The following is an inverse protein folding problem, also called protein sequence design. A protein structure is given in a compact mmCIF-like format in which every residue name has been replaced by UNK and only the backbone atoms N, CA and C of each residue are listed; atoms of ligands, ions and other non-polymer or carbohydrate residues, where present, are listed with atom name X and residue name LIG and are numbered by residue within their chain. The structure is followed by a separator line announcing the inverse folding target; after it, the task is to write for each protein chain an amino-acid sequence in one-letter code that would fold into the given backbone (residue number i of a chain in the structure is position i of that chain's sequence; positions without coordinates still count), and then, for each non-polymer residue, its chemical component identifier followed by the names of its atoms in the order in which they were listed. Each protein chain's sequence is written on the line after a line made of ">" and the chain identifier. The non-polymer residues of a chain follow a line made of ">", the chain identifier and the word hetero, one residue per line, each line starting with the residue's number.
data_IF_045376877013
#
_entry.id   IF_045376877013
#
_cell.length_a   1.000
_cell.length_b   1.000
_cell.length_c   1.000
_cell.angle_alpha   90.00
_cell.angle_beta   90.00
_cell.angle_gamma   90.00
#
_symmetry.space_group_name_H-M   'P 1'
#
loop_
_entity.id
_entity.type
_entity.pdbx_description
1 polymer ?
#
# COMPACT_ATOMS: atom_id res chain seq x y z
N UNK A 1 32.92 31.33 26.29
CA UNK A 1 33.34 30.16 25.50
C UNK A 1 33.28 28.57 25.65
N UNK A 2 32.24 28.30 26.83
CA UNK A 2 31.86 27.10 27.12
C UNK A 2 30.69 26.78 27.14
N UNK A 3 29.75 27.57 26.20
CA UNK A 3 28.21 27.02 26.52
C UNK A 3 27.91 26.68 24.59
N UNK A 4 28.73 26.95 23.77
CA UNK A 4 28.55 26.25 22.89
C UNK A 4 28.86 24.88 22.40
N UNK A 5 30.21 24.30 22.89
CA UNK A 5 30.62 22.92 22.88
C UNK A 5 29.22 22.09 24.05
N UNK A 6 28.57 22.38 25.22
CA UNK A 6 27.91 21.81 25.69
C UNK A 6 26.75 21.90 25.16
N UNK A 7 25.90 22.42 24.21
CA UNK A 7 25.29 22.36 23.31
C UNK A 7 25.40 21.32 21.98
N UNK A 8 26.29 21.91 21.91
CA UNK A 8 26.92 20.36 20.49
C UNK A 8 27.14 19.15 21.14
N UNK A 9 27.53 19.30 22.12
CA UNK A 9 27.54 17.53 22.71
C UNK A 9 25.65 17.08 23.12
N UNK A 10 25.50 17.51 23.10
CA UNK A 10 23.58 17.09 23.46
C UNK A 10 22.97 16.84 22.40
N UNK A 11 23.55 17.44 21.39
CA UNK A 11 23.13 16.93 19.81
C UNK A 11 23.32 15.31 18.89
N UNK A 12 24.67 15.14 19.91
CA UNK A 12 25.05 13.48 19.37
C UNK A 12 24.71 12.53 19.62
N UNK A 13 23.01 12.72 19.81
CA UNK A 13 22.24 11.35 19.89
C UNK A 13 22.72 10.26 18.68
N UNK A 14 23.10 9.10 19.04
CA UNK A 14 22.98 7.96 18.00
C UNK A 14 22.39 7.71 17.25
N UNK A 15 22.59 7.63 16.03
CA UNK A 15 21.77 7.36 14.55
C UNK A 15 20.25 6.50 14.97
N UNK A 16 19.39 6.69 14.28
CA UNK A 16 18.39 5.61 14.78
C UNK A 16 18.72 4.08 14.22
N UNK A 17 18.36 3.20 15.55
CA UNK A 17 18.81 1.84 14.86
C UNK A 17 17.90 1.12 13.40
N UNK A 18 18.57 0.24 12.74
CA UNK A 18 17.86 0.04 11.85
C UNK A 18 16.39 -0.80 12.19
N UNK A 19 16.62 -1.23 13.27
CA UNK A 19 15.16 -1.88 13.77
C UNK A 19 14.21 -1.17 14.21
N UNK A 20 14.62 -0.18 14.68
CA UNK A 20 13.12 1.12 15.43
C UNK A 20 12.49 1.61 13.98
N UNK A 21 13.51 1.97 12.93
CA UNK A 21 12.96 2.30 11.74
C UNK A 21 11.98 1.06 11.08
N UNK A 22 12.64 -0.70 10.92
CA UNK A 22 11.92 -1.47 10.58
C UNK A 22 10.34 -1.50 10.81
N UNK A 23 10.54 -1.22 12.14
CA UNK A 23 9.27 -1.63 13.19
C UNK A 23 8.42 -0.65 12.62
N UNK A 24 8.69 0.29 12.59
CA UNK A 24 8.47 1.52 11.83
C UNK A 24 7.49 1.71 10.59
N UNK A 25 8.65 0.67 10.02
CA UNK A 25 7.44 0.46 8.49
C UNK A 25 6.67 -0.59 8.70
N UNK A 26 6.84 -1.73 9.46
CA UNK A 26 5.90 -2.84 9.69
C UNK A 26 4.71 -2.13 10.46
N UNK A 27 4.79 -1.43 10.88
CA UNK A 27 3.22 -0.60 11.70
C UNK A 27 2.81 0.42 10.90
N UNK A 28 3.53 1.19 9.90
CA UNK A 28 2.85 1.83 8.97
C UNK A 28 1.73 1.36 7.96
N UNK A 29 1.63 -0.08 7.76
CA UNK A 29 0.92 -0.93 6.95
C UNK A 29 0.15 -2.02 7.45
N UNK A 30 0.49 -2.60 8.67
CA UNK A 30 -0.11 -3.01 9.49
C UNK A 30 -1.72 -2.91 9.90
N UNK A 31 -1.84 -1.98 10.41
CA UNK A 31 -3.76 -1.36 10.49
C UNK A 31 -4.06 -1.39 9.80
N UNK A 32 -3.89 -1.21 8.64
CA UNK A 32 -4.78 -1.13 7.45
C UNK A 32 -4.98 -2.72 6.89
N UNK A 33 -4.22 -4.01 6.94
CA UNK A 33 -4.64 -5.31 6.83
C UNK A 33 -5.17 -6.08 7.97
N UNK A 34 -4.77 -5.91 9.27
CA UNK A 34 -4.26 -6.73 10.60
C UNK A 34 -6.21 -7.38 11.11
N UNK A 35 -7.39 -5.81 10.56
CA UNK A 35 -8.57 -6.07 11.18
C UNK A 35 -9.69 -6.94 10.06
N UNK A 36 -8.87 -6.77 8.53
CA UNK A 36 -9.88 -7.29 7.80
C UNK A 36 -10.79 -8.56 7.95
N UNK A 37 -10.11 -9.62 7.89
CA UNK A 37 -11.33 -10.64 8.45
C UNK A 37 -12.57 -10.54 9.72
N UNK A 38 -12.11 -9.05 10.34
CA UNK A 38 -12.83 -8.85 11.55
C UNK A 38 -14.64 -7.86 10.64
N UNK A 39 -14.08 -7.89 9.65
CA UNK A 39 -15.01 -6.48 8.83
C UNK A 39 -16.64 -6.99 9.25
N UNK A 40 -16.93 -8.24 8.87
CA UNK A 40 -18.50 -8.71 9.08
C UNK A 40 -18.68 -8.67 10.98
N UNK A 41 -17.53 -9.23 11.67
CA UNK A 41 -18.29 -9.07 13.08
C UNK A 41 -18.28 -7.65 13.05
N UNK A 42 -17.58 -6.85 13.24
CA UNK A 42 -17.51 -5.58 13.10
C UNK A 42 -19.17 -4.87 13.41
N UNK A 43 -19.58 -5.26 11.50
CA UNK A 43 -20.80 -4.97 11.07
C UNK A 43 -21.87 -5.52 11.68
N UNK A 44 -22.08 -6.73 12.10
CA UNK A 44 -22.54 -7.07 13.38
C UNK A 44 -22.89 -6.16 14.68
N UNK A 45 -21.62 -6.42 15.18
CA UNK A 45 -21.03 -5.55 16.35
C UNK A 45 -21.63 -4.17 16.49
N UNK A 46 -21.77 -3.45 15.53
CA UNK A 46 -22.46 -2.14 15.36
C UNK A 46 -23.68 -2.33 14.56
N UNK A 47 -24.53 -2.90 14.62
CA UNK A 47 -25.87 -3.37 13.63
C UNK A 47 -26.00 -2.42 12.67
N UNK A 48 -25.16 -2.33 11.76
CA UNK A 48 -24.89 -1.74 10.65
C UNK A 48 -24.55 -2.41 9.39
N UNK A 49 -24.60 -1.83 8.49
CA UNK A 49 -24.49 -2.02 7.00
C UNK A 49 -23.23 -2.07 6.73
N UNK A 50 -23.08 -3.36 5.96
CA UNK A 50 -21.69 -3.69 5.67
C UNK A 50 -20.77 -2.57 4.75
N UNK A 51 -21.35 -2.22 3.80
CA UNK A 51 -21.07 -1.09 2.81
C UNK A 51 -20.63 0.14 4.33
N UNK A 52 -21.03 0.55 5.37
CA UNK A 52 -20.56 1.46 6.11
C UNK A 52 -19.54 1.29 6.84
N UNK A 53 -19.36 -0.36 7.19
CA UNK A 53 -17.88 -0.64 7.59
C UNK A 53 -16.88 -0.59 7.07
N UNK A 54 -17.21 -1.30 5.46
CA UNK A 54 -16.25 -1.13 4.40
C UNK A 54 -15.38 0.07 3.87
N UNK A 55 -16.41 1.22 4.32
CA UNK A 55 -15.69 2.38 4.57
C UNK A 55 -14.40 2.84 5.28
N UNK A 56 -14.41 1.51 6.46
CA UNK A 56 -13.44 1.55 7.37
C UNK A 56 -11.74 1.46 6.38
N UNK A 57 -12.12 0.93 5.04
CA UNK A 57 -10.79 0.42 4.89
C UNK A 57 -10.67 1.65 3.55
N UNK A 58 -11.81 1.96 3.08
CA UNK A 58 -11.59 3.07 1.90
C UNK A 58 -11.13 4.07 2.38
N UNK A 59 -11.71 4.62 3.33
CA UNK A 59 -11.55 6.11 4.06
C UNK A 59 -10.76 6.19 4.43
N UNK A 60 -9.75 4.99 5.38
CA UNK A 60 -8.47 5.02 5.67
C UNK A 60 -7.26 5.60 4.56
N UNK A 61 -7.73 4.60 3.89
CA UNK A 61 -7.17 4.71 2.53
C UNK A 61 -6.61 6.26 1.50
N UNK A 62 -8.62 6.59 1.52
CA UNK A 62 -8.16 8.34 1.28
C UNK A 62 -7.87 9.02 2.03
N UNK A 63 -7.31 9.05 3.64
CA UNK A 63 -6.75 9.78 3.76
C UNK A 63 -4.95 9.23 3.67
N UNK A 64 -4.80 8.34 4.00
CA UNK A 64 -3.64 7.99 3.80
C UNK A 64 -3.29 8.60 2.43
N UNK A 65 -3.59 8.32 1.20
CA UNK A 65 -3.05 9.18 0.12
C UNK A 65 -2.76 10.72 0.23
N UNK A 66 -3.80 11.80 0.91
CA UNK A 66 -3.77 13.14 1.45
C UNK A 66 -2.42 12.92 1.99
N UNK A 67 -1.97 12.30 2.84
CA UNK A 67 -1.16 12.26 4.07
C UNK A 67 0.31 12.16 3.33
N UNK A 68 0.39 10.90 2.69
CA UNK A 68 1.48 10.34 1.86
C UNK A 68 1.92 11.51 0.55
N UNK A 69 1.05 12.61 0.11
CA UNK A 69 1.61 13.48 -1.13
C UNK A 69 1.92 14.67 0.18
N UNK A 70 1.63 15.15 1.43
CA UNK A 70 1.91 16.08 2.36
C UNK A 70 3.00 15.51 3.38
N UNK A 71 3.48 14.30 3.64
CA UNK A 71 3.72 14.01 4.79
C UNK A 71 5.92 13.96 4.14
N UNK A 72 5.85 14.07 2.82
CA UNK A 72 7.14 13.87 2.17
C UNK A 72 7.86 15.35 2.51
N UNK A 73 7.15 16.33 1.64
CA UNK A 73 7.26 18.14 2.16
C UNK A 73 7.15 18.64 3.24
N UNK A 74 6.52 17.99 4.06
CA UNK A 74 6.51 18.49 5.74
C UNK A 74 7.48 17.56 6.31
N UNK A 75 7.81 16.38 6.38
CA UNK A 75 8.69 16.14 6.68
C UNK A 75 10.30 16.78 6.88
N UNK A 76 10.85 17.29 5.40
CA UNK A 76 11.56 18.12 4.45
C UNK A 76 11.69 19.31 5.44
N UNK A 77 10.54 20.23 5.81
CA UNK A 77 10.30 21.32 6.36
C UNK A 77 10.63 21.47 7.72
N UNK A 78 9.67 20.84 8.42
CA UNK A 78 9.44 20.59 9.82
C UNK A 78 10.37 19.91 10.61
N UNK A 79 11.32 18.63 9.86
CA UNK A 79 12.05 17.96 10.39
C UNK A 79 11.45 16.79 10.46
N UNK A 80 12.49 15.42 10.59
CA UNK A 80 12.04 13.89 10.03
C UNK A 80 10.83 13.47 11.50
N UNK A 81 11.53 13.87 12.89
CA UNK A 81 11.50 13.45 14.39
C UNK A 81 10.21 13.93 14.80
N UNK A 82 9.54 15.48 14.33
CA UNK A 82 8.65 15.55 15.35
C UNK A 82 7.13 15.39 14.27
N UNK A 83 7.43 14.61 12.68
CA UNK A 83 6.34 14.00 11.68
C UNK A 83 6.27 12.51 12.30
N UNK A 84 7.40 12.09 12.84
CA UNK A 84 7.08 10.42 13.43
C UNK A 84 6.13 10.32 14.51
N UNK A 85 6.58 11.36 15.68
CA UNK A 85 6.48 11.24 16.81
C UNK A 85 4.66 11.39 16.83
N UNK A 86 4.26 12.99 16.11
CA UNK A 86 3.08 13.67 16.01
C UNK A 86 2.49 12.15 14.97
N UNK A 87 2.63 12.05 14.28
CA UNK A 87 1.81 10.37 13.39
C UNK A 87 1.17 9.61 14.49
N UNK A 88 2.82 8.85 15.23
CA UNK A 88 2.90 7.66 16.23
C UNK A 88 1.33 7.98 17.22
N UNK A 89 1.69 9.38 18.04
CA UNK A 89 0.60 10.04 18.79
C UNK A 89 -0.50 9.85 18.33
N UNK A 90 -1.03 10.47 16.66
CA UNK A 90 -2.60 10.03 16.44
C UNK A 90 -2.17 8.87 15.90
N UNK A 91 -1.86 7.68 15.62
CA UNK A 91 -2.30 6.31 15.73
C UNK A 91 -2.53 5.83 16.78
N UNK A 92 -1.98 6.33 18.02
CA UNK A 92 -2.03 5.29 19.71
C UNK A 92 -3.18 6.09 19.74
N UNK A 93 -3.72 7.43 19.71
CA UNK A 93 -4.84 7.72 20.14
C UNK A 93 -6.12 7.50 18.92
N UNK A 94 -5.68 7.13 18.19
CA UNK A 94 -6.87 6.58 16.74
C UNK A 94 -7.02 4.98 17.03
N UNK A 95 -6.36 4.22 17.27
CA UNK A 95 -6.21 2.72 18.26
C UNK A 95 -7.18 2.64 19.41
N UNK A 96 -6.76 3.26 20.59
CA UNK A 96 -7.70 3.81 21.77
C UNK A 96 -9.20 4.21 21.24
N UNK A 97 -9.33 4.70 20.45
CA UNK A 97 -10.65 5.51 20.03
C UNK A 97 -11.39 4.37 19.18
N UNK A 98 -10.74 3.69 18.21
CA UNK A 98 -11.24 2.45 17.70
C UNK A 98 -11.77 1.49 18.73
N UNK A 99 -11.04 0.77 19.76
CA UNK A 99 -11.08 -0.14 20.74
C UNK A 99 -12.31 0.22 21.24
N UNK A 100 -12.41 1.46 21.89
CA UNK A 100 -13.45 2.36 22.81
C UNK A 100 -15.23 2.65 21.73
N UNK A 101 -14.95 3.04 20.43
CA UNK A 101 -16.12 2.95 20.05
C UNK A 101 -17.20 2.27 20.20
N UNK A 102 -18.05 3.28 20.32
CA UNK A 102 -19.71 2.76 20.94
C UNK A 102 -20.81 3.05 19.04
N UNK A 103 -20.49 3.13 18.23
CA UNK A 103 -20.96 3.70 17.11
C UNK A 103 -20.16 3.35 15.53
N UNK A 104 -20.90 3.03 14.66
CA UNK A 104 -19.82 3.00 13.42
C UNK A 104 -19.11 4.30 12.96
N UNK A 105 -20.15 6.08 13.19
CA UNK A 105 -19.39 7.21 12.61
C UNK A 105 -18.01 7.13 13.62
N UNK A 106 -18.20 7.43 15.01
CA UNK A 106 -16.74 7.52 15.87
C UNK A 106 -16.17 6.44 15.61
N UNK A 107 -16.03 4.61 15.25
CA UNK A 107 -15.51 4.24 14.47
C UNK A 107 -13.88 4.65 13.46
N UNK A 108 -15.27 4.89 12.26
CA UNK A 108 -14.83 5.50 11.21
C UNK A 108 -13.68 6.86 11.32
N UNK A 109 -14.15 8.10 12.13
CA UNK A 109 -13.52 8.73 12.57
C UNK A 109 -12.18 8.09 13.11
N UNK A 110 -12.24 7.95 13.92
CA UNK A 110 -10.84 7.39 14.71
C UNK A 110 -9.85 6.56 13.93
N UNK A 111 -10.21 5.62 12.88
CA UNK A 111 -9.77 4.92 11.44
C UNK A 111 -9.70 5.75 10.79
N UNK A 112 -9.92 6.99 10.52
CA UNK A 112 -9.27 8.15 10.08
C UNK A 112 -8.33 8.36 10.44
N UNK A 113 -8.18 9.01 11.76
CA UNK A 113 -7.24 9.45 13.05
C UNK A 113 -5.97 8.94 12.06
N UNK A 114 -5.93 7.19 12.62
CA UNK A 114 -5.71 6.34 12.64
C UNK A 114 -4.31 6.01 11.74
N UNK A 115 -4.86 6.90 10.70
CA UNK A 115 -4.01 6.65 8.89
C UNK A 115 -3.01 7.62 9.43
N UNK A 116 -2.94 8.38 10.27
CA UNK A 116 -1.86 9.03 10.51
C UNK A 116 -0.30 8.27 10.11
N UNK A 117 -0.53 7.08 10.55
CA UNK A 117 0.83 5.98 11.04
C UNK A 117 1.45 5.71 9.44
N UNK A 118 0.76 6.07 8.41
CA UNK A 118 0.99 5.88 7.07
C UNK A 118 2.26 6.74 7.04
N UNK A 119 2.73 7.89 7.15
CA UNK A 119 3.34 9.09 7.26
C UNK A 119 4.95 8.34 7.85
N UNK A 120 4.72 7.12 8.18
CA UNK A 120 5.82 7.03 8.80
C UNK A 120 6.22 5.91 7.92
N UNK A 121 6.23 5.41 7.17
CA UNK A 121 7.14 4.69 5.87
C UNK A 121 7.90 5.90 5.04
N UNK A 122 7.65 6.74 4.25
CA UNK A 122 8.20 7.60 3.44
C UNK A 122 8.86 8.42 4.98
N UNK A 123 8.94 8.09 5.64
CA UNK A 123 9.84 9.09 6.50
C UNK A 123 10.68 8.37 7.27
N UNK A 124 10.50 7.57 7.23
CA UNK A 124 11.23 6.30 7.62
C UNK A 124 12.72 6.64 6.59
N UNK A 125 11.84 5.63 5.12
CA UNK A 125 12.93 6.24 4.29
C UNK A 125 13.70 6.93 4.07
N UNK A 126 13.46 8.05 4.30
CA UNK A 126 13.88 9.49 4.41
C UNK A 126 15.29 9.34 5.46
N UNK A 127 14.98 9.16 7.05
CA UNK A 127 15.86 8.78 8.04
C UNK A 127 16.84 7.56 7.42
N UNK A 128 16.32 6.97 6.62
CA UNK A 128 17.58 5.77 6.06
C UNK A 128 18.72 6.30 5.45
N UNK A 129 18.33 6.81 3.94
CA UNK A 129 18.88 8.26 3.72
C UNK A 129 19.74 9.01 4.04
N UNK A 130 19.39 9.49 5.12
CA UNK A 130 19.79 10.56 5.30
C UNK A 130 20.68 10.66 6.30
N UNK A 131 21.20 9.06 7.11
CA UNK A 131 22.14 8.06 8.15
C UNK A 131 22.77 7.38 7.71
N UNK A 132 22.39 6.70 6.55
CA UNK A 132 23.24 5.54 5.61
C UNK A 132 24.37 6.25 4.70
N UNK A 133 25.78 5.20 4.86
CA UNK A 133 26.28 5.99 3.89
C UNK A 133 25.96 5.43 2.18
N UNK A 134 26.08 6.04 1.18
CA UNK A 134 25.71 5.37 -0.02
C UNK A 134 25.74 3.76 -0.48
N UNK A 135 26.23 3.05 0.15
CA UNK A 135 26.65 1.64 0.09
C UNK A 135 25.42 1.00 0.59
N UNK A 136 25.42 1.55 1.57
CA UNK A 136 24.34 0.47 3.19
C UNK A 136 23.25 1.15 2.66
N UNK A 137 22.67 2.57 1.98
CA UNK A 137 21.41 2.67 2.00
C UNK A 137 20.58 1.92 1.14
N UNK A 138 21.30 1.38 0.40
CA UNK A 138 20.38 0.30 -0.45
C UNK A 138 19.49 -0.75 0.02
N UNK A 139 21.10 -1.37 1.18
CA UNK A 139 20.49 -2.38 1.51
C UNK A 139 19.45 -2.34 2.76
N UNK A 140 19.48 -1.11 3.31
CA UNK A 140 18.71 -0.81 4.46
C UNK A 140 17.73 -0.48 3.84
N UNK A 141 17.39 0.38 2.84
CA UNK A 141 16.00 0.12 2.59
C UNK A 141 14.79 -0.79 2.19
N UNK A 142 16.03 -2.30 1.29
CA UNK A 142 15.88 -2.95 1.16
C UNK A 142 15.29 -3.93 2.10
N UNK A 143 15.81 -4.10 3.46
CA UNK A 143 15.50 -4.60 4.19
C UNK A 143 14.17 -4.08 5.26
N UNK A 144 13.96 -2.63 5.30
CA UNK A 144 13.08 -1.91 5.79
C UNK A 144 11.53 -2.48 4.94
N UNK A 145 11.98 -2.37 3.49
CA UNK A 145 10.65 -2.75 2.26
C UNK A 145 10.39 -4.04 2.76
N UNK A 146 11.09 -5.51 2.60
CA UNK A 146 10.95 -6.49 2.94
C UNK A 146 10.00 -6.47 4.58
N UNK A 147 10.09 -6.24 5.25
CA UNK A 147 9.42 -6.42 6.20
C UNK A 147 8.27 -5.47 5.92
N UNK A 148 7.94 -4.12 5.37
CA UNK A 148 6.56 -3.80 5.22
C UNK A 148 5.90 -4.87 3.88
N UNK A 149 6.71 -5.38 3.04
CA UNK A 149 5.71 -6.48 2.76
C UNK A 149 5.74 -7.52 3.41
N UNK A 150 5.97 -8.23 4.50
CA UNK A 150 5.51 -9.04 4.86
C UNK A 150 4.16 -9.21 6.15
N UNK A 151 4.43 -7.68 6.41
CA UNK A 151 2.88 -7.32 7.32
C UNK A 151 1.78 -7.48 6.84
N UNK A 152 1.37 -7.24 5.93
CA UNK A 152 -0.17 -8.00 5.08
C UNK A 152 -0.10 -9.17 4.93
N UNK A 153 1.11 -9.99 4.70
CA UNK A 153 1.15 -11.49 4.91
C UNK A 153 0.61 -11.99 6.09
N UNK A 154 1.23 -11.54 6.79
CA UNK A 154 1.17 -11.92 8.79
C UNK A 154 0.00 -11.08 9.39
N UNK A 155 -0.40 -10.03 9.10
CA UNK A 155 -1.58 -8.90 9.72
C UNK A 155 -2.94 -9.96 9.47
N UNK A 156 -3.63 -9.96 8.29
CA UNK A 156 -4.65 -11.17 8.43
C UNK A 156 -4.93 -11.91 9.53
N UNK A 157 -3.66 -13.19 9.10
CA UNK A 157 -3.76 -14.42 9.98
C UNK A 157 -4.41 -14.06 11.36
N UNK A 158 -2.70 -13.38 11.95
CA UNK A 158 -2.99 -12.72 13.51
C UNK A 158 -3.94 -12.09 13.60
N UNK A 159 -4.74 -11.27 13.10
CA UNK A 159 -6.42 -10.66 12.78
C UNK A 159 -7.19 -11.32 13.34
N UNK A 160 -7.43 -12.44 12.21
CA UNK A 160 -8.17 -13.30 12.87
C UNK A 160 -8.43 -14.18 14.11
N UNK A 161 -7.04 -14.80 14.00
CA UNK A 161 -6.93 -15.72 15.44
C UNK A 161 -6.98 -14.70 16.21
N UNK A 162 -7.12 -13.05 16.35
CA UNK A 162 -7.21 -12.35 17.94
C UNK A 162 -8.96 -12.34 17.78
N UNK A 163 -9.40 -11.96 16.87
CA UNK A 163 -10.83 -11.67 16.64
C UNK A 163 -11.67 -12.88 16.95
N UNK A 164 -11.02 -14.22 16.63
CA UNK A 164 -11.48 -15.66 17.63
C UNK A 164 -11.60 -15.52 18.80
N UNK A 165 -10.02 -15.49 19.50
CA UNK A 165 -10.02 -15.30 20.65
C UNK A 165 -10.60 -14.60 21.69
N UNK A 166 -10.46 -13.19 21.42
CA UNK A 166 -10.60 -12.17 22.09
C UNK A 166 -11.77 -10.68 21.83
N UNK A 167 -12.08 -11.26 20.21
CA UNK A 167 -12.88 -10.04 19.56
C UNK A 167 -12.34 -9.11 18.85
N UNK A 168 -12.79 -8.61 18.10
CA UNK A 168 -12.43 -7.93 17.32
C UNK A 168 -11.80 -6.43 17.93
N UNK A 169 -11.97 -5.97 18.67
CA UNK A 169 -11.54 -4.97 19.67
C UNK A 169 -10.17 -5.00 20.25
N UNK A 170 -10.22 -5.86 19.97
CA UNK A 170 -8.35 -6.79 21.16
C UNK A 170 -7.42 -6.62 19.96
N UNK A 171 -7.95 -6.27 18.70
CA UNK A 171 -6.81 -5.84 17.38
C UNK A 171 -6.76 -4.58 18.09
N UNK A 172 -7.29 -3.90 18.05
CA UNK A 172 -7.54 -2.36 18.05
C UNK A 172 -6.03 -1.61 19.46
N UNK A 173 -6.65 -2.73 20.25
CA UNK A 173 -5.95 -2.32 21.90
C UNK A 173 -4.37 -3.24 21.45
N UNK A 174 -4.34 -3.90 20.81
CA UNK A 174 -3.05 -4.55 20.15
C UNK A 174 -1.90 -3.38 19.50
N UNK A 175 -3.15 -2.81 18.69
CA UNK A 175 -2.21 -1.85 18.19
C UNK A 175 -1.83 -0.67 18.69
N UNK A 176 -2.88 -0.33 19.94
CA UNK A 176 -2.31 0.82 20.62
C UNK A 176 -1.30 0.85 21.26
N UNK A 177 -1.18 -0.68 22.17
CA UNK A 177 0.26 -0.54 22.91
C UNK A 177 1.37 -1.15 21.88
N UNK A 178 1.46 -1.45 20.81
CA UNK A 178 2.35 -0.78 19.54
C UNK A 178 2.68 0.41 19.72
N UNK A 179 1.85 1.11 19.05
CA UNK A 179 1.88 2.29 18.94
C UNK A 179 2.09 3.21 20.24
N UNK A 180 2.10 2.81 21.47
CA UNK A 180 2.66 3.39 22.47
C UNK A 180 4.10 2.92 22.67
N UNK A 181 4.20 2.02 22.64
CA UNK A 181 5.79 1.20 22.50
C UNK A 181 6.61 1.96 21.33
N UNK A 182 6.08 2.15 20.29
CA UNK A 182 6.90 2.94 19.35
C UNK A 182 7.06 4.19 19.46
N UNK A 183 5.77 4.78 19.96
CA UNK A 183 6.41 6.38 20.55
C UNK A 183 6.99 6.61 21.97
N UNK A 184 7.23 5.88 22.18
CA UNK A 184 8.16 5.96 23.45
C UNK A 184 9.90 5.66 23.08
N UNK A 185 9.94 4.45 22.22
CA UNK A 185 10.85 4.19 21.72
C UNK A 185 11.47 5.25 20.37
N UNK A 186 11.00 5.56 19.88
CA UNK A 186 11.09 6.85 19.19
C UNK A 186 11.00 8.45 19.53
N UNK A 187 10.16 8.37 20.90
CA UNK A 187 10.81 9.94 21.26
C UNK A 187 11.95 10.00 21.93
N UNK A 188 12.63 8.53 22.49
CA UNK A 188 13.75 8.60 23.13
C UNK A 188 14.98 7.97 22.47
N UNK A 189 14.89 7.40 21.11
CA UNK A 189 16.16 7.30 20.19
C UNK A 189 16.10 7.31 18.82
N UNK A 190 14.82 8.83 18.40
CA UNK A 190 14.62 9.66 17.17
C UNK A 190 15.62 10.56 17.25
N UNK A 191 16.51 10.85 16.69
CA UNK A 191 17.12 11.85 17.10
C UNK A 191 16.87 12.55 15.25
N UNK A 192 16.76 13.96 15.67
CA UNK A 192 16.21 14.63 14.21
C UNK A 192 17.46 14.71 13.16
N UNK A 193 17.30 14.32 12.15
CA UNK A 193 18.38 13.93 10.95
C UNK A 193 18.53 14.64 9.98
N UNK A 194 17.69 15.47 9.89
CA UNK A 194 17.03 16.35 8.52
C UNK A 194 17.86 17.60 8.90
N UNK A 195 19.24 17.63 8.59
CA UNK A 195 20.08 18.71 8.57
C UNK A 195 20.24 20.13 7.54
N UNK A 196 19.43 20.14 6.59
CA UNK A 196 19.18 21.37 5.15
C UNK A 196 17.91 20.72 5.66
N UNK A 197 16.95 21.75 5.86
CA UNK A 197 15.56 22.10 5.68
C UNK A 197 15.63 23.21 4.64
N UNK A 198 15.18 22.25 3.57
CA UNK A 198 15.33 22.24 2.16
C UNK A 198 13.64 22.66 1.65
N UNK A 199 13.52 23.72 0.84
CA UNK A 199 12.20 23.88 0.11
C UNK A 199 10.71 24.26 0.05
N UNK A 200 10.26 25.10 -0.74
CA UNK A 200 9.58 24.99 -0.59
C UNK A 200 8.41 24.24 -1.36
N UNK A 201 7.28 23.61 -0.25
CA UNK A 201 6.47 22.92 -0.30
C UNK A 201 5.67 23.12 -2.21
N UNK A 202 5.49 24.27 -2.29
CA UNK A 202 5.32 24.92 -3.58
C UNK A 202 5.83 24.19 -4.98
N UNK A 203 7.31 23.98 -4.86
CA UNK A 203 8.47 23.76 -5.67
C UNK A 203 7.59 22.27 -6.01
N UNK A 204 7.47 21.35 -5.27
CA UNK A 204 7.21 19.69 -5.48
C UNK A 204 5.90 19.86 -6.27
N UNK A 205 4.96 20.65 -5.62
CA UNK A 205 3.69 20.97 -6.61
C UNK A 205 3.50 21.09 -7.93
N UNK A 206 4.42 22.42 -8.32
CA UNK A 206 5.16 23.00 -9.24
C UNK A 206 5.47 21.53 -10.42
N UNK A 207 5.49 20.30 -10.30
CA UNK A 207 6.50 19.55 -11.27
C UNK A 207 5.05 18.72 -11.76
N UNK A 208 3.96 18.81 -10.58
CA UNK A 208 2.93 17.55 -10.99
C UNK A 208 2.00 17.92 -12.17
N UNK A 209 2.15 19.00 -13.09
CA UNK A 209 1.66 19.31 -14.59
C UNK A 209 2.59 18.80 -15.19
N UNK A 210 3.76 18.67 -15.45
CA UNK A 210 4.69 18.14 -16.59
C UNK A 210 4.09 16.64 -16.43
N UNK A 211 4.01 15.81 -15.60
CA UNK A 211 3.72 14.47 -14.91
C UNK A 211 2.54 14.16 -15.61
N UNK A 212 1.27 15.28 -15.51
CA UNK A 212 -0.02 15.05 -15.89
C UNK A 212 -0.21 15.06 -17.45
N UNK A 213 0.94 15.92 -18.10
CA UNK A 213 0.49 15.61 -19.48
C UNK A 213 1.46 14.35 -20.05
N UNK A 214 2.15 13.75 -19.30
CA UNK A 214 2.86 12.46 -19.84
C UNK A 214 1.84 11.52 -19.73
N UNK A 215 1.44 11.32 -21.42
CA UNK A 215 0.58 9.70 -21.63
C UNK A 215 1.04 8.76 -20.49
N UNK A 216 2.51 8.21 -21.10
CA UNK A 216 2.83 7.19 -20.67
C UNK A 216 3.27 7.11 -18.61
N UNK A 217 3.10 8.35 -18.64
CA UNK A 217 2.86 8.46 -16.45
C UNK A 217 1.73 7.94 -16.44
N UNK A 218 0.67 8.32 -17.09
CA UNK A 218 -0.69 7.71 -16.53
C UNK A 218 -0.83 5.94 -17.12
N UNK A 219 -0.26 5.36 -18.14
CA UNK A 219 -0.37 3.88 -18.02
C UNK A 219 0.33 3.40 -17.18
N UNK A 220 1.32 3.96 -16.95
CA UNK A 220 2.50 3.16 -15.11
C UNK A 220 0.95 2.89 -14.24
N UNK A 221 1.23 4.53 -13.64
CA UNK A 221 -0.05 4.68 -12.56
C UNK A 221 -1.21 4.06 -13.07
N UNK A 222 -2.46 4.16 -13.88
CA UNK A 222 -3.22 3.33 -13.47
C UNK A 222 -3.04 1.98 -13.49
N UNK A 223 -2.49 1.78 -14.26
CA UNK A 223 -1.65 -0.10 -14.17
C UNK A 223 -1.91 -0.40 -12.70
N UNK A 224 -0.78 0.34 -12.10
CA UNK A 224 -0.42 0.20 -10.55
C UNK A 224 -1.90 0.67 -9.52
N UNK A 225 -3.01 1.53 -9.70
CA UNK A 225 -3.95 1.55 -9.52
C UNK A 225 -4.86 0.81 -9.57
N UNK A 226 -5.20 0.30 -10.79
CA UNK A 226 -5.87 -1.01 -10.88
C UNK A 226 -5.44 -2.12 -10.10
N UNK A 227 -4.47 -2.39 -10.07
CA UNK A 227 -3.82 -3.72 -9.81
C UNK A 227 -4.03 -3.85 -8.20
N UNK A 228 -3.72 -2.64 -7.59
CA UNK A 228 -4.12 -2.55 -6.22
C UNK A 228 -5.34 -2.41 -5.83
N UNK A 229 -6.29 -1.66 -6.53
CA UNK A 229 -7.56 -1.78 -6.56
C UNK A 229 -8.43 -3.19 -6.75
N UNK A 230 -7.63 -3.74 -7.12
CA UNK A 230 -8.01 -5.70 -7.53
C UNK A 230 -7.89 -6.17 -6.22
N UNK A 231 -7.07 -5.84 -5.08
CA UNK A 231 -6.28 -6.84 -4.11
C UNK A 231 -7.23 -5.81 -2.75
N UNK A 232 -7.93 -4.30 -3.17
CA UNK A 232 -8.73 -4.16 -1.99
C UNK A 232 -9.84 -4.20 -2.19
N UNK A 233 -10.35 -4.47 -3.52
CA UNK A 233 -11.86 -5.07 -3.80
C UNK A 233 -12.17 -6.66 -3.43
N UNK A 234 -10.97 -7.18 -3.10
CA UNK A 234 -10.34 -8.62 -2.36
C UNK A 234 -10.66 -8.29 -0.59
N UNK A 235 -10.32 -7.49 -0.73
CA UNK A 235 -9.98 -7.27 1.03
C UNK A 235 -11.06 -6.88 1.58
N UNK A 236 -11.80 -5.97 0.93
CA UNK A 236 -13.13 -5.30 0.97
C UNK A 236 -14.59 -6.57 0.89
N UNK A 237 -14.29 -7.56 0.31
CA UNK A 237 -15.65 -8.08 -0.50
C UNK A 237 -15.47 -9.55 0.23
N UNK A 238 -14.01 -10.21 0.00
CA UNK A 238 -13.80 -11.68 0.69
C UNK A 238 -14.45 -11.60 2.09
N UNK A 239 -14.26 -10.86 3.44
CA UNK A 239 -14.84 -11.30 4.61
C UNK A 239 -16.25 -11.07 4.56
N UNK A 240 -17.27 -11.06 3.45
CA UNK A 240 -18.53 -11.05 3.28
C UNK A 240 -18.61 -12.43 2.57
N UNK A 241 -18.32 -12.88 1.60
CA UNK A 241 -18.20 -13.71 0.99
C UNK A 241 -17.95 -14.87 2.02
N UNK A 242 -16.97 -15.02 2.89
CA UNK A 242 -16.43 -16.02 3.31
C UNK A 242 -17.88 -15.97 5.08
N UNK A 243 -18.79 -15.10 4.90
CA UNK A 243 -19.87 -15.24 6.19
C UNK A 243 -20.50 -16.13 5.42
N UNK A 244 -20.86 -16.04 3.92
CA UNK A 244 -21.92 -17.12 3.13
C UNK A 244 -21.77 -18.46 3.51
N UNK A 245 -20.64 -18.56 3.61
CA UNK A 245 -19.39 -20.10 4.08
C UNK A 245 -19.24 -20.90 5.13
N UNK A 246 -19.71 -19.51 6.34
CA UNK A 246 -19.52 -20.28 8.03
C UNK A 246 -18.00 -20.27 8.24
N UNK A 247 -17.53 -19.25 6.90
CA UNK A 247 -15.77 -19.33 7.39
C UNK A 247 -15.37 -19.01 8.73
N UNK A 248 -13.96 -19.17 9.32
CA UNK A 248 -13.75 -18.77 10.24
C UNK A 248 -12.94 -17.09 10.14
N UNK A 249 -12.89 -16.85 11.23
CA UNK A 249 -12.10 -15.13 10.48
C UNK A 249 -10.27 -15.96 10.43
N UNK A 250 -9.87 -16.70 11.41
CA UNK A 250 -8.47 -16.75 11.04
C UNK A 250 -8.30 -17.91 9.76
N UNK A 251 -9.37 -18.48 9.32
CA UNK A 251 -9.46 -19.42 8.09
C UNK A 251 -9.20 -18.44 7.16
N UNK A 252 -10.04 -17.30 6.79
CA UNK A 252 -10.02 -16.09 5.83
C UNK A 252 -9.10 -15.12 6.30
N UNK A 253 -8.15 -15.15 7.17
CA UNK A 253 -6.99 -14.25 7.52
C UNK A 253 -5.77 -14.80 6.53
N UNK A 254 -6.09 -16.24 7.19
CA UNK A 254 -5.07 -16.88 5.72
C UNK A 254 -5.26 -17.05 4.58
N UNK A 255 -6.83 -17.04 3.95
CA UNK A 255 -6.76 -16.67 2.58
C UNK A 255 -6.32 -15.35 1.74
N UNK A 256 -7.02 -14.33 3.17
CA UNK A 256 -5.72 -13.17 2.61
C UNK A 256 -4.39 -13.23 2.11
N UNK A 257 -3.74 -13.81 3.44
CA UNK A 257 -2.58 -13.77 4.06
C UNK A 257 -1.84 -14.17 2.44
N UNK A 258 -2.69 -15.32 1.90
CA UNK A 258 -2.32 -16.09 0.48
C UNK A 258 -2.18 -15.46 -0.55
N UNK A 259 -2.82 -14.12 -0.75
CA UNK A 259 -2.74 -13.32 -2.12
C UNK A 259 -1.20 -12.66 -1.82
N UNK A 260 -1.09 -12.03 -0.37
CA UNK A 260 0.64 -11.27 -0.23
C UNK A 260 1.13 -12.54 -0.09
N UNK A 261 1.44 -13.67 0.16
CA UNK A 261 2.20 -14.63 -0.37
C UNK A 261 2.57 -14.76 -1.75
N UNK A 262 1.96 -14.85 -2.11
CA UNK A 262 1.82 -14.55 -4.11
C UNK A 262 2.25 -13.41 -4.30
N UNK A 263 2.31 -12.01 -3.80
CA UNK A 263 2.98 -11.00 -4.29
C UNK A 263 4.46 -11.21 -3.88
N UNK A 264 4.66 -11.90 -2.77
CA UNK A 264 5.76 -11.65 -2.50
C UNK A 264 6.85 -13.10 -3.72
N UNK A 265 5.98 -13.80 -3.72
CA UNK A 265 6.70 -14.95 -4.76
C UNK A 265 7.06 -14.17 -6.47
N UNK A 266 5.81 -13.43 -6.93
CA UNK A 266 5.83 -12.76 -7.84
C UNK A 266 6.71 -11.57 -8.10
N UNK A 267 7.48 -11.02 -7.03
CA UNK A 267 8.08 -9.69 -6.82
C UNK A 267 9.88 -10.37 -6.49
N UNK A 268 9.63 -11.74 -5.90
CA UNK A 268 10.93 -12.39 -6.54
C UNK A 268 11.50 -13.16 -7.50
N UNK A 269 10.36 -13.37 -8.10
CA UNK A 269 10.34 -13.69 -10.08
C UNK A 269 10.94 -12.47 -10.45
N UNK A 270 10.00 -11.14 -10.16
CA UNK A 270 10.20 -10.11 -11.01
C UNK A 270 11.87 -9.83 -10.61
N UNK A 271 12.40 -9.67 -9.50
CA UNK A 271 13.53 -9.12 -9.05
C UNK A 271 15.01 -10.34 -9.87
N UNK A 272 14.45 -11.57 -9.87
CA UNK A 272 15.50 -12.62 -10.31
C UNK A 272 15.45 -12.30 -12.36
N UNK A 273 14.33 -11.75 -12.71
CA UNK A 273 13.99 -11.81 -14.20
C UNK A 273 14.52 -10.49 -14.29
N UNK A 274 14.53 -9.69 -13.35
CA UNK A 274 14.70 -7.83 -14.20
C UNK A 274 16.16 -7.80 -14.74
N UNK A 275 16.63 -6.96 -15.38
CA UNK A 275 17.36 -7.10 -16.84
C UNK A 275 17.35 -7.91 -18.16
N UNK A 276 16.69 -8.98 -17.77
CA UNK A 276 16.43 -10.02 -18.69
C UNK A 276 15.88 -9.99 -19.50
N UNK A 277 14.36 -9.18 -18.72
CA UNK A 277 12.96 -8.77 -19.97
C UNK A 277 12.65 -7.69 -20.21
N UNK A 278 11.85 -7.07 -20.93
CA UNK A 278 11.97 -5.47 -20.86
C UNK A 278 10.56 -5.28 -19.27
N UNK A 279 10.78 -4.44 -18.98
CA UNK A 279 10.00 -3.87 -17.86
C UNK A 279 8.15 -4.44 -18.48
N UNK A 280 7.68 -3.47 -19.81
CA UNK A 280 6.47 -4.08 -20.04
C UNK A 280 6.25 -5.52 -20.31
N UNK A 281 6.89 -6.00 -20.69
CA UNK A 281 6.65 -7.52 -20.72
C UNK A 281 6.63 -8.56 -19.34
N UNK A 282 7.21 -7.73 -18.84
CA UNK A 282 6.77 -8.48 -16.90
C UNK A 282 5.34 -7.90 -16.53
N UNK A 283 4.98 -6.57 -17.38
CA UNK A 283 3.98 -6.07 -16.53
C UNK A 283 2.96 -6.77 -17.28
N UNK A 284 2.74 -7.41 -18.95
CA UNK A 284 1.48 -7.91 -19.27
C UNK A 284 1.54 -9.30 -19.05
N UNK A 285 2.99 -9.87 -18.53
CA UNK A 285 2.90 -11.58 -18.16
C UNK A 285 1.79 -11.57 -16.70
N UNK A 286 2.50 -10.51 -15.39
CA UNK A 286 2.24 -10.32 -14.61
C UNK A 286 0.23 -10.27 -14.51
N UNK A 287 -0.02 -9.61 -15.44
CA UNK A 287 -1.47 -9.08 -15.40
C UNK A 287 -2.11 -10.14 -16.28
N UNK A 288 -1.70 -11.48 -16.96
CA UNK A 288 -2.27 -12.23 -17.57
C UNK A 288 -2.20 -13.37 -16.54
N UNK A 289 -1.53 -13.56 -15.56
CA UNK A 289 -1.28 -14.26 -14.31
C UNK A 289 -2.44 -13.55 -13.42
N UNK A 290 -2.69 -12.39 -13.30
CA UNK A 290 -3.63 -11.54 -12.20
C UNK A 290 -5.07 -12.04 -13.08
N UNK A 291 -5.22 -11.99 -14.35
CA UNK A 291 -6.44 -11.87 -14.74
C UNK A 291 -6.92 -13.75 -14.68
N UNK A 292 -5.99 -14.85 -14.74
CA UNK A 292 -6.60 -15.50 -14.64
C UNK A 292 -7.44 -16.45 -13.35
N UNK A 293 -6.30 -15.42 -11.91
CA UNK A 293 -7.54 -15.88 -10.98
C UNK A 293 -9.12 -15.16 -10.85
N UNK A 294 -9.67 -14.67 -10.90
CA UNK A 294 -10.48 -14.10 -11.04
C UNK A 294 -11.57 -15.02 -12.07
N UNK A 295 -10.68 -15.28 -13.45
CA UNK A 295 -11.70 -15.84 -14.30
C UNK A 295 -12.02 -17.51 -13.65
N UNK A 296 -10.79 -17.74 -13.77
CA UNK A 296 -10.88 -19.31 -12.39
C UNK A 296 -11.93 -19.63 -11.73
N UNK A 297 -11.91 -18.17 -10.63
CA UNK A 297 -12.95 -18.18 -9.61
C UNK A 297 -14.87 -18.08 -10.32
N UNK A 298 -14.89 -17.02 -11.39
CA UNK A 298 -16.11 -17.07 -12.17
C UNK A 298 -16.43 -18.32 -12.88
N UNK A 299 -15.45 -18.97 -13.27
CA UNK A 299 -15.50 -20.47 -14.19
C UNK A 299 -16.39 -21.52 -13.09
N UNK A 300 -15.54 -21.61 -11.95
CA UNK A 300 -16.04 -22.63 -10.90
C UNK A 300 -17.60 -21.93 -9.89
N UNK A 301 -17.60 -20.86 -10.26
CA UNK A 301 -18.99 -20.50 -9.22
C UNK A 301 -20.06 -20.77 -10.52
N UNK A 302 -20.13 -20.30 -11.81
CA UNK A 302 -21.14 -20.87 -12.79
C UNK A 302 -21.12 -22.21 -13.02
N UNK A 303 -20.00 -23.24 -12.47
CA UNK A 303 -20.23 -24.64 -12.86
C UNK A 303 -21.19 -25.17 -11.16
N UNK A 304 -21.26 -24.26 -10.13
CA UNK A 304 -22.15 -24.77 -8.79
C UNK A 304 -20.94 -24.98 -7.94
N UNK A 305 -19.56 -24.82 -7.87
CA UNK A 305 -18.94 -25.35 -7.68
C UNK A 305 -18.98 -24.45 -5.47
N UNK A 306 -19.21 -25.24 -5.23
CA UNK A 306 -19.77 -24.11 -3.23
C UNK A 306 -18.63 -24.69 -2.47
N UNK A 307 -17.48 -24.74 -2.92
CA UNK A 307 -16.47 -24.74 -1.66
C UNK A 307 -15.61 -23.37 -1.92
N UNK A 308 -15.39 -23.54 -0.65
CA UNK A 308 -14.64 -21.87 -0.26
C UNK A 308 -13.21 -21.85 -0.78
N UNK A 309 -12.53 -22.91 -0.77
CA UNK A 309 -11.52 -22.99 -0.97
C UNK A 309 -11.11 -22.73 -2.66
N UNK A 310 -11.73 -23.95 -3.15
CA UNK A 310 -11.53 -23.67 -4.50
C UNK A 310 -12.12 -22.53 -5.02
N UNK A 311 -13.12 -21.42 -4.18
CA UNK A 311 -13.40 -19.96 -5.10
C UNK A 311 -12.23 -18.93 -4.50
N UNK A 312 -11.94 -19.01 -3.56
CA UNK A 312 -10.84 -17.92 -2.82
C UNK A 312 -9.41 -18.65 -2.88
N UNK A 313 -9.24 -19.59 -3.38
CA UNK A 313 -7.58 -20.24 -3.34
C UNK A 313 -7.16 -19.90 -4.82
N UNK A 314 -7.64 -19.37 -5.85
CA UNK A 314 -7.14 -18.93 -7.47
C UNK A 314 -6.48 -17.62 -6.98
N UNK A 315 -7.33 -16.98 -6.02
CA UNK A 315 -7.32 -15.16 -6.25
C UNK A 315 -5.54 -15.11 -5.64
N UNK A 316 -4.43 -16.27 -5.03
CA UNK A 316 -3.44 -15.96 -5.05
C UNK A 316 -3.03 -15.16 -6.71
N UNK A 317 -2.95 -15.82 -7.42
CA UNK A 317 -2.82 -16.07 -8.49
C UNK A 317 -3.07 -14.10 -8.73
N UNK A 318 -3.35 -13.21 -8.18
CA UNK A 318 -3.89 -11.95 -8.15
C UNK A 318 -2.82 -11.28 -7.38
N UNK A 319 -1.90 -12.35 -6.38
CA UNK A 319 -0.87 -11.80 -5.34
C UNK A 319 0.09 -11.53 -6.75
N UNK A 320 0.57 -13.04 -7.32
CA UNK A 320 1.64 -13.55 -8.64
C UNK A 320 1.70 -12.50 -9.31
N UNK A 321 0.55 -12.05 -9.66
CA UNK A 321 0.58 -11.60 -10.86
C UNK A 321 1.23 -9.86 -10.73
N UNK A 322 0.75 -8.99 -9.60
CA UNK A 322 0.68 -7.76 -8.78
C UNK A 322 2.00 -7.29 -8.38
N UNK A 323 2.79 -9.20 -7.85
CA UNK A 323 4.08 -8.87 -7.88
C UNK A 323 4.98 -8.53 -8.55
N UNK A 324 4.83 -9.54 -9.68
CA UNK A 324 5.63 -9.19 -11.03
C UNK A 324 5.11 -7.90 -11.99
N UNK A 325 4.13 -7.65 -11.75
CA UNK A 325 3.94 -6.48 -12.34
C UNK A 325 4.35 -5.21 -11.36
N UNK A 326 4.35 -4.92 -10.31
CA UNK A 326 4.44 -3.68 -9.54
C UNK A 326 5.78 -2.95 -9.91
N UNK A 327 7.17 -3.46 -9.10
CA UNK A 327 8.38 -3.38 -9.24
C UNK A 327 8.20 -2.48 -10.77
N UNK A 328 7.61 -3.17 -11.97
CA UNK A 328 8.43 -2.89 -13.15
C UNK A 328 7.48 -1.79 -14.06
N UNK A 329 6.46 -1.69 -13.34
CA UNK A 329 5.42 -0.50 -13.23
C UNK A 329 6.15 0.68 -12.48
N UNK A 330 6.34 0.84 -11.27
CA UNK A 330 6.89 1.76 -10.17
C UNK A 330 8.04 2.55 -11.02
N UNK A 331 9.13 1.62 -11.70
CA UNK A 331 10.32 1.62 -12.66
C UNK A 331 10.05 2.23 -13.82
N UNK A 332 8.66 2.05 -14.33
CA UNK A 332 8.53 2.34 -15.50
C UNK A 332 7.71 4.05 -15.36
N UNK A 333 7.08 4.20 -14.29
CA UNK A 333 6.22 5.97 -13.58
C UNK A 333 7.71 6.26 -13.40
N UNK A 334 8.41 6.19 -12.51
CA UNK A 334 10.33 7.22 -12.57
C UNK A 334 10.66 7.46 -13.92
N UNK A 335 10.86 6.76 -14.60
CA UNK A 335 11.79 6.33 -15.69
C UNK A 335 10.87 7.78 -17.30
N UNK A 336 9.64 8.04 -16.61
CA UNK A 336 9.03 9.04 -17.63
C UNK A 336 9.79 10.57 -17.75
N UNK A 337 9.98 10.56 -16.23
CA UNK A 337 10.96 11.93 -16.49
C UNK A 337 11.85 11.31 -15.21
N UNK A 338 13.28 11.63 -15.24
CA UNK A 338 14.20 11.84 -14.43
C UNK A 338 14.32 12.31 -13.35
N UNK A 339 14.31 13.17 -13.88
CA UNK A 339 14.54 14.49 -12.95
C UNK A 339 13.19 14.68 -11.95
N UNK A 340 11.83 13.96 -12.00
CA UNK A 340 10.85 14.60 -11.23
C UNK A 340 10.55 13.08 -10.80
N UNK A 341 11.74 12.39 -10.39
CA UNK A 341 11.11 10.98 -10.24
C UNK A 341 10.52 10.79 -8.74
N UNK A 342 11.29 11.99 -7.55
CA UNK A 342 10.62 12.23 -6.12
C UNK A 342 8.99 12.29 -6.16
N UNK A 343 8.50 13.21 -7.36
CA UNK A 343 7.10 14.16 -7.63
C UNK A 343 6.73 12.96 -8.09
N UNK A 344 7.12 12.03 -9.12
CA UNK A 344 6.71 11.05 -10.21
C UNK A 344 5.88 9.50 -9.38
N UNK A 345 6.92 9.24 -8.00
CA UNK A 345 6.97 8.41 -7.13
C UNK A 345 5.80 8.38 -5.92
N UNK A 346 5.48 9.71 -5.71
CA UNK A 346 4.75 10.45 -4.63
C UNK A 346 2.92 10.34 -5.48
N UNK A 347 3.33 11.07 -6.86
CA UNK A 347 1.99 11.29 -7.30
C UNK A 347 1.34 9.59 -8.29
N UNK A 348 2.32 8.42 -8.26
CA UNK A 348 1.79 7.15 -8.68
C UNK A 348 1.68 6.48 -7.47
N UNK A 349 1.75 6.61 -6.10
CA UNK A 349 1.87 6.16 -4.94
C UNK A 349 0.13 6.37 -4.91
N UNK A 350 0.03 7.97 -4.78
CA UNK A 350 -1.22 8.81 -4.54
C UNK A 350 -2.52 7.53 -5.52
N UNK A 351 -2.05 7.99 -7.04
CA UNK A 351 -2.79 7.10 -7.82
C UNK A 351 -3.28 5.37 -7.16
N UNK A 352 -2.48 4.61 -6.81
CA UNK A 352 -2.13 3.42 -6.72
C UNK A 352 -3.32 3.27 -5.20
N UNK A 353 -2.76 4.24 -4.62
CA UNK A 353 -3.82 4.05 -3.19
C UNK A 353 -5.45 4.27 -3.35
N UNK A 354 -5.55 5.34 -4.30
CA UNK A 354 -6.89 6.25 -4.25
C UNK A 354 -7.74 5.47 -5.50
N UNK A 355 -6.90 3.86 -6.20
CA UNK A 355 -7.45 3.16 -6.97
C UNK A 355 -7.74 2.01 -6.34
N UNK A 356 -7.09 1.63 -5.10
CA UNK A 356 -7.35 0.86 -4.26
C UNK A 356 -8.85 1.20 -2.94
N UNK A 357 -8.78 2.71 -2.92
CA UNK A 357 -10.23 2.97 -1.76
C UNK A 357 -11.16 2.93 -2.93
N UNK A 358 -10.94 3.52 -3.70
CA UNK A 358 -12.14 3.55 -4.99
C UNK A 358 -12.71 2.21 -5.47
N UNK A 359 -11.95 1.31 -5.78
CA UNK A 359 -12.55 0.20 -5.47
C UNK A 359 -13.12 -0.87 -4.62
N UNK A 360 -12.77 -0.62 -3.43
CA UNK A 360 -12.85 -1.29 -2.09
C UNK A 360 -14.38 -0.54 -1.68
N UNK A 361 -14.99 0.77 -1.94
CA UNK A 361 -16.01 1.06 -1.94
C UNK A 361 -17.06 0.57 -2.64
N UNK A 362 -16.66 0.74 -4.08
CA UNK A 362 -17.43 0.45 -5.31
C UNK A 362 -17.72 -1.21 -4.83
N UNK A 363 -16.70 -1.65 -4.18
CA UNK A 363 -16.89 -3.22 -3.79
C UNK A 363 -18.40 -3.33 -2.28
N UNK A 364 -18.11 -2.82 -1.55
CA UNK A 364 -18.44 -2.47 -0.32
C UNK A 364 -20.17 -1.92 -0.79
N UNK A 365 -20.15 -1.19 -1.63
CA UNK A 365 -21.24 -0.99 -1.79
C UNK A 365 -22.53 -1.71 -2.83
N UNK A 366 -21.56 -2.51 -3.83
CA UNK A 366 -22.04 -3.32 -5.19
C UNK A 366 -22.46 -4.95 -4.14
N UNK A 367 -21.97 -5.39 -3.38
CA UNK A 367 -21.93 -6.51 -2.85
C UNK A 367 -23.45 -6.93 -1.95
N UNK A 368 -24.05 -7.55 -2.34
CA UNK A 368 -25.32 -7.89 -1.86
C UNK A 368 -25.58 -9.50 -0.84
N UNK A 369 -26.10 -10.02 -0.49
CA UNK A 369 -26.64 -11.56 0.27
C UNK A 369 -26.66 -12.18 -1.52
N UNK A 370 -27.48 -12.18 -2.02
CA UNK A 370 -27.86 -12.55 -3.51
C UNK A 370 -26.76 -12.56 -4.50
N UNK A 371 -25.91 -11.51 -4.47
CA UNK A 371 -24.61 -11.16 -5.85
C UNK A 371 -23.26 -11.56 -4.94
N UNK A 372 -23.11 -11.20 -3.97
CA UNK A 372 -21.32 -11.19 -3.30
C UNK A 372 -20.39 -11.82 -4.37
N UNK A 373 -20.32 -13.22 -4.26
CA UNK A 373 -19.50 -13.96 -4.91
C UNK A 373 -18.95 -13.35 -6.44
N UNK A 374 -20.31 -13.53 -7.41
CA UNK A 374 -20.27 -12.96 -8.42
C UNK A 374 -19.84 -11.45 -9.13
N UNK A 375 -20.55 -10.70 -7.88
CA UNK A 375 -19.89 -9.20 -8.00
C UNK A 375 -18.55 -8.77 -8.00
N UNK A 376 -18.01 -9.69 -6.56
CA UNK A 376 -16.28 -9.62 -6.48
C UNK A 376 -16.23 -9.95 -7.37
N UNK A 377 -15.83 -11.19 -7.92
CA UNK A 377 -15.36 -11.36 -9.16
C UNK A 377 -15.39 -11.08 -10.22
N UNK A 378 -16.36 -10.44 -10.44
CA UNK A 378 -16.84 -9.70 -11.78
C UNK A 378 -15.74 -8.36 -11.64
N UNK A 379 -15.80 -7.53 -10.44
CA UNK A 379 -15.12 -6.63 -10.45
C UNK A 379 -13.88 -6.43 -9.74
N UNK A 380 -12.90 -7.57 -9.27
CA UNK A 380 -11.67 -8.22 -9.76
C UNK A 380 -10.93 -8.36 -11.13
N UNK A 381 -11.98 -9.31 -11.91
CA UNK A 381 -11.68 -9.73 -13.19
C UNK A 381 -11.79 -7.92 -13.64
N UNK A 382 -12.91 -7.46 -13.99
CA UNK A 382 -12.71 -6.30 -14.37
C UNK A 382 -11.35 -4.52 -14.15
N UNK A 383 -11.14 -4.74 -12.72
CA UNK A 383 -10.36 -3.80 -12.35
C UNK A 383 -8.72 -4.44 -13.54
N UNK A 384 -8.59 -5.73 -13.02
CA UNK A 384 -7.21 -6.56 -13.87
C UNK A 384 -7.24 -6.34 -15.19
N UNK A 385 -8.17 -6.60 -15.51
CA UNK A 385 -8.70 -6.32 -17.62
C UNK A 385 -7.89 -4.37 -18.15
N UNK A 386 -8.28 -3.86 -17.07
CA UNK A 386 -7.90 -2.18 -16.79
C UNK A 386 -6.02 -2.35 -16.93
N UNK A 387 -6.20 -3.16 -15.81
CA UNK A 387 -4.50 -3.14 -15.46
C UNK A 387 -3.39 -3.48 -16.53
N UNK A 388 -4.68 -4.63 -17.08
CA UNK A 388 -3.58 -5.42 -18.29
C UNK A 388 -3.48 -4.24 -19.45
N UNK A 389 -4.69 -3.41 -20.01
CA UNK A 389 -5.11 -2.97 -21.07
C UNK A 389 -3.91 -1.46 -20.80
N UNK A 390 -4.04 -0.98 -19.72
CA UNK A 390 -3.11 0.14 -19.35
C UNK A 390 -1.23 -0.53 -19.60
N UNK A 391 -1.12 -1.85 -19.18
CA UNK A 391 0.22 -2.33 -19.38
C UNK A 391 0.63 -2.16 -20.84
N UNK A 392 -0.89 -2.88 -21.94
CA UNK A 392 -0.42 -2.68 -23.02
C UNK A 392 -0.40 -1.61 -23.76
N UNK A 393 -1.18 -0.41 -23.13
CA UNK A 393 -0.69 1.15 -23.84
C UNK A 393 0.69 1.61 -22.87
N UNK A 394 1.30 1.30 -22.24
CA UNK A 394 2.58 1.42 -21.34
C UNK A 394 3.86 1.30 -22.59
N UNK A 395 3.71 -0.06 -23.34
CA UNK A 395 4.33 -0.98 -24.03
C UNK A 395 4.20 -0.15 -25.73
N UNK A 396 3.08 0.06 -25.92
CA UNK A 396 3.08 0.91 -27.27
C UNK A 396 3.52 2.24 -26.89
N UNK A 397 3.41 3.05 -26.17
CA UNK A 397 3.24 4.27 -26.23
C UNK A 397 4.94 4.25 -26.08
N UNK A 398 6.04 3.29 -25.33
CA UNK A 398 7.31 3.24 -25.21
C UNK A 398 7.79 2.95 -26.32
N UNK A 399 7.09 2.03 -27.55
CA UNK A 399 7.97 1.94 -29.23
C UNK A 399 7.32 2.94 -29.99
N UNK A 400 6.33 3.64 -29.63
CA UNK A 400 6.46 5.04 -30.64
C UNK A 400 7.66 6.17 -30.09
N UNK A 401 7.86 6.02 -29.09
CA UNK A 401 8.77 6.93 -28.37
C UNK A 401 10.31 6.31 -29.12
N UNK A 402 10.67 5.27 -29.27
CA UNK A 402 12.25 4.79 -29.89
C UNK A 402 11.65 4.62 -31.24
N UNK A 403 10.63 4.91 -31.87
CA UNK A 403 10.62 5.18 -33.54
C UNK A 403 11.11 6.46 -34.00
N UNK A 404 10.16 7.54 -33.16
CA UNK A 404 10.79 8.96 -33.75
C UNK A 404 11.95 9.36 -33.18
N UNK A 405 12.71 8.44 -32.43
CA UNK A 405 13.84 9.00 -31.69
C UNK A 405 14.79 8.75 -32.88
N UNK A 406 14.32 7.55 -33.28
CA UNK A 406 15.37 6.39 -34.72
C UNK A 406 15.31 7.57 -35.87
N UNK A 407 13.65 8.12 -36.33
CA UNK A 407 13.73 8.68 -37.45
C UNK A 407 14.31 10.07 -37.49
N UNK A 408 14.49 11.11 -36.14
CA UNK A 408 15.52 12.11 -35.63
C UNK A 408 16.54 11.98 -35.55
N UNK A 409 17.21 10.99 -35.22
CA UNK A 409 18.50 10.91 -35.58
C UNK A 409 18.96 10.20 -36.47
N UNK A 410 17.91 9.61 -37.93
CA UNK A 410 18.89 9.49 -39.06
C UNK A 410 18.73 10.48 -39.74
N UNK A 411 17.61 11.71 -39.54
CA UNK A 411 17.45 12.55 -39.96
C UNK A 411 18.32 13.97 -40.57
N UNK A 412 19.45 13.98 -38.81
CA UNK A 412 20.19 14.42 -38.03
C UNK A 412 21.58 13.80 -38.99
N UNK A 413 21.70 13.02 -38.97
CA UNK A 413 23.17 12.02 -39.91
C UNK A 413 23.14 12.05 -41.36
N UNK A 414 22.03 12.25 -42.16
CA UNK A 414 21.66 13.36 -43.29
C UNK A 414 22.04 14.45 -43.98
N UNK A 415 22.09 15.18 -42.68
CA UNK A 415 22.46 16.60 -42.88
C UNK A 415 23.89 16.78 -42.49
#
# INVERSE_FOLDING_TARGET
>A
MTSYSQLARLSARRPPKLVTLTLLCALSVLPLNIFLPSLAHIARDFQTDYALVSLSLSGYAAVAVILELIMGPMSDRYGRRPIVVISLAFFTVGSIGCALASNIWAFLAFRSLQAAITACYPVSMAIIRDTAGKEQTASRIGYAAMIWALAPMIGPALGGLVDEALGWRAIFWGLALAGTIMLTVCWFQLSETNRTRSGSIAQQFRAYPALFRAPRFWAYALCMGFSVGTVYAFFAGAPFVATMFNMSSTALGSFIGSITAGFVLGSFLSGRYAGRYRLTTMMIIGRIIACSGPVICLTLLFADVRNVVALLGPCILVGVGNGLTMPSANAGALSVRPNLAGSAAGLAGAITLAGGATLSSITGAVLTEGNAPYALFSIMLLSTALALLASVLAALAKKRSSVAMNDFNRSCRER
#
